data_IF_963995667642
#
_entry.id   IF_963995667642
#
_cell.length_a   1.000
_cell.length_b   1.000
_cell.length_c   1.000
_cell.angle_alpha   90.00
_cell.angle_beta   90.00
_cell.angle_gamma   90.00
#
_symmetry.space_group_name_H-M   'P 1'
#
loop_
_entity.id
_entity.type
_entity.pdbx_description
1 polymer ?
#
# COMPACT_ATOMS: atom_id res chain seq x y z
N UNK A 1 -23.64 16.52 9.43
CA UNK A 1 -22.29 15.70 8.62
C UNK A 1 -21.08 14.75 8.59
N UNK A 2 -20.26 16.52 9.83
CA UNK A 2 -18.96 16.08 10.17
C UNK A 2 -18.33 14.40 11.04
N UNK A 3 -19.52 14.00 12.12
CA UNK A 3 -19.57 12.92 12.63
C UNK A 3 -19.46 11.53 12.07
N UNK A 4 -20.46 11.75 10.66
CA UNK A 4 -20.09 10.02 10.18
C UNK A 4 -18.64 10.14 9.61
N UNK A 5 -17.96 11.04 9.33
CA UNK A 5 -16.38 11.22 8.24
C UNK A 5 -15.40 11.00 9.33
N UNK A 6 -15.69 11.03 10.71
CA UNK A 6 -14.47 11.25 11.29
C UNK A 6 -14.42 9.61 11.78
N UNK A 7 -16.03 9.08 12.09
CA UNK A 7 -15.58 7.72 12.75
C UNK A 7 -15.49 6.90 11.39
N UNK A 8 -15.37 6.56 10.40
CA UNK A 8 -14.59 5.92 9.19
C UNK A 8 -13.49 5.61 9.21
N UNK A 9 -12.76 7.37 9.31
CA UNK A 9 -11.47 7.02 9.17
C UNK A 9 -10.92 6.49 10.93
N UNK A 10 -11.14 6.59 11.96
CA UNK A 10 -11.04 5.57 13.12
C UNK A 10 -11.28 4.47 13.14
N UNK A 11 -12.07 3.92 11.86
CA UNK A 11 -12.34 2.24 11.51
C UNK A 11 -11.09 2.08 10.91
N UNK A 12 -10.60 2.68 9.67
CA UNK A 12 -9.86 2.61 8.89
C UNK A 12 -8.12 2.28 9.61
N UNK A 13 -8.43 3.11 10.61
CA UNK A 13 -6.90 2.79 11.34
C UNK A 13 -6.86 1.59 12.44
N UNK A 14 -8.03 0.70 12.77
CA UNK A 14 -8.12 -0.69 13.41
C UNK A 14 -7.45 -1.37 12.18
N UNK A 15 -7.27 -1.80 11.28
CA UNK A 15 -6.98 -2.86 10.05
C UNK A 15 -6.68 -2.13 8.64
N UNK A 16 -6.07 -1.19 8.66
CA UNK A 16 -5.62 -1.12 7.53
C UNK A 16 -4.10 -0.64 8.07
N UNK A 17 -3.11 -1.87 8.64
CA UNK A 17 -2.10 -1.89 8.73
C UNK A 17 -1.32 -3.27 8.28
N UNK A 18 -0.47 -2.84 8.31
CA UNK A 18 0.47 -4.06 7.84
C UNK A 18 1.98 -4.70 8.85
N UNK A 19 2.24 -5.67 9.06
CA UNK A 19 3.51 -6.13 10.31
C UNK A 19 4.39 -6.60 9.07
N UNK A 20 5.89 -6.08 9.80
CA UNK A 20 6.98 -6.69 9.33
C UNK A 20 7.82 -6.75 10.15
N UNK A 21 8.59 -7.96 10.08
CA UNK A 21 9.69 -8.45 10.88
C UNK A 21 11.12 -8.58 10.19
N UNK A 22 12.24 -8.25 10.52
CA UNK A 22 13.67 -8.12 10.48
C UNK A 22 14.66 -8.87 11.43
N UNK A 23 15.80 -8.52 11.49
CA UNK A 23 16.89 -8.86 12.42
C UNK A 23 16.74 -7.24 13.07
N UNK A 24 16.69 -6.11 12.46
CA UNK A 24 16.89 -4.71 12.93
C UNK A 24 15.68 -4.30 12.51
N UNK A 25 15.63 -2.78 13.36
CA UNK A 25 13.90 -1.83 13.65
C UNK A 25 14.60 -1.65 11.58
N UNK A 26 15.66 -0.89 11.69
CA UNK A 26 15.70 -0.41 9.92
C UNK A 26 15.91 -1.14 9.25
N UNK A 27 16.17 -2.84 9.16
CA UNK A 27 15.95 -3.48 8.36
C UNK A 27 13.98 -3.43 7.80
N UNK A 28 13.30 -3.87 8.94
CA UNK A 28 12.29 -3.97 8.96
C UNK A 28 11.33 -2.27 8.23
N UNK A 29 11.81 -1.53 8.60
CA UNK A 29 11.18 -0.20 7.92
C UNK A 29 11.79 -0.41 6.43
N UNK A 30 12.90 -0.55 5.99
CA UNK A 30 13.43 -0.57 4.67
C UNK A 30 12.43 -1.79 4.00
N UNK A 31 12.11 -3.17 4.46
CA UNK A 31 11.71 -4.05 3.83
C UNK A 31 9.72 -3.31 3.89
N UNK A 32 9.45 -2.48 4.29
CA UNK A 32 7.96 -2.02 4.27
C UNK A 32 7.98 -1.34 3.32
N UNK A 33 8.85 -0.40 3.70
CA UNK A 33 9.69 0.46 2.33
C UNK A 33 9.04 0.54 0.86
N UNK A 34 10.13 -0.50 0.55
CA UNK A 34 9.76 -1.48 -0.78
C UNK A 34 8.94 -2.35 -0.73
N UNK A 35 8.24 -2.50 0.08
CA UNK A 35 6.82 -3.93 0.23
C UNK A 35 5.56 -2.77 -0.51
N UNK A 36 5.18 -1.85 0.26
CA UNK A 36 4.27 -0.65 0.07
C UNK A 36 4.48 0.18 -0.54
N UNK A 37 5.73 0.17 -1.39
CA UNK A 37 5.87 1.19 -2.83
C UNK A 37 5.64 2.53 -2.65
N UNK A 38 6.08 2.71 -1.04
CA UNK A 38 5.49 4.34 -0.14
C UNK A 38 6.68 4.47 0.29
N UNK A 39 7.14 5.94 0.53
CA UNK A 39 8.04 6.57 0.96
C UNK A 39 8.09 6.51 2.91
N UNK A 40 8.96 6.97 3.57
CA UNK A 40 9.10 7.09 4.80
C UNK A 40 7.54 8.41 5.33
N UNK A 41 7.73 9.25 4.34
CA UNK A 41 6.95 10.39 4.38
C UNK A 41 5.03 10.13 4.46
N UNK A 42 5.07 8.67 3.53
CA UNK A 42 4.07 8.57 3.43
C UNK A 42 3.16 7.62 4.49
N UNK A 43 3.67 7.11 5.19
CA UNK A 43 3.65 5.95 6.13
C UNK A 43 3.98 6.55 7.70
N UNK A 44 2.84 5.78 8.70
CA UNK A 44 3.45 5.60 10.07
C UNK A 44 3.48 4.31 10.18
N UNK A 45 5.03 4.42 11.43
CA UNK A 45 5.91 3.21 11.81
C UNK A 45 5.13 3.20 13.64
N UNK A 46 4.93 2.08 14.16
CA UNK A 46 4.63 1.94 15.39
C UNK A 46 5.78 0.29 15.80
N UNK A 47 6.53 0.54 16.67
CA UNK A 47 7.77 -0.24 17.09
C UNK A 47 6.82 -1.07 17.86
N UNK A 48 6.85 -2.40 17.64
CA UNK A 48 6.07 -3.43 18.53
C UNK A 48 6.92 -4.32 19.64
N UNK A 49 8.42 -4.73 18.72
CA UNK A 49 9.58 -5.04 19.24
C UNK A 49 10.52 -4.53 18.95
N UNK A 50 11.68 -3.99 19.61
CA UNK A 50 12.89 -3.51 19.14
C UNK A 50 13.47 -4.41 18.91
N UNK A 51 13.44 -6.32 18.80
CA UNK A 51 14.31 -7.39 18.86
C UNK A 51 15.29 -7.89 20.20
N UNK A 52 15.60 -8.97 20.22
CA UNK A 52 16.90 -8.96 21.04
C UNK A 52 17.96 -9.99 20.80
N UNK A 53 19.22 -9.84 20.31
CA UNK A 53 20.04 -10.49 20.11
C UNK A 53 20.28 -11.44 21.21
N UNK A 54 20.40 -12.99 20.65
CA UNK A 54 20.88 -13.68 21.99
C UNK A 54 22.70 -13.48 22.07
N UNK A 55 22.70 -14.63 23.27
CA UNK A 55 23.86 -14.42 23.67
C UNK A 55 24.87 -15.27 22.58
N UNK A 56 26.11 -14.37 22.38
CA UNK A 56 26.90 -14.85 21.44
C UNK A 56 26.21 -14.85 20.06
N UNK A 57 25.16 -14.33 19.37
CA UNK A 57 24.62 -14.76 18.08
C UNK A 57 24.11 -15.78 17.92
N UNK A 58 23.95 -16.61 19.12
CA UNK A 58 23.19 -18.16 19.48
C UNK A 58 22.32 -18.15 19.51
N UNK A 59 21.11 -19.47 19.37
CA UNK A 59 19.89 -19.54 19.41
C UNK A 59 19.23 -18.59 21.13
N UNK A 60 17.94 -18.12 20.71
CA UNK A 60 17.39 -16.93 21.23
C UNK A 60 16.88 -15.56 20.36
N UNK A 61 17.51 -15.26 19.70
CA UNK A 61 17.08 -14.05 18.86
C UNK A 61 15.70 -13.73 18.23
N UNK A 62 14.86 -12.69 19.05
CA UNK A 62 13.88 -12.51 19.07
C UNK A 62 13.93 -10.67 17.72
N UNK A 63 13.36 -11.29 16.03
CA UNK A 63 13.39 -10.11 15.51
C UNK A 63 12.58 -9.14 16.09
N UNK A 64 13.19 -7.96 15.75
CA UNK A 64 12.61 -6.81 15.57
C UNK A 64 11.04 -6.56 15.00
N UNK A 65 9.97 -6.31 15.54
CA UNK A 65 8.68 -5.92 14.52
C UNK A 65 8.28 -4.70 14.70
N UNK A 66 7.91 -4.33 13.30
CA UNK A 66 6.70 -2.95 13.42
C UNK A 66 5.39 -3.45 12.68
N UNK A 67 4.48 -2.38 13.30
CA UNK A 67 3.16 -2.51 12.46
C UNK A 67 3.27 -0.82 11.74
N UNK A 68 3.26 -0.74 10.42
CA UNK A 68 3.03 -0.03 9.18
C UNK A 68 1.70 0.39 8.58
N UNK A 69 1.31 1.43 8.87
CA UNK A 69 0.03 2.39 8.23
C UNK A 69 -0.03 3.23 7.63
N UNK A 70 -0.93 3.77 6.52
CA UNK A 70 -0.56 5.02 5.95
C UNK A 70 -0.87 6.20 6.86
N UNK A 71 -0.87 7.65 6.53
CA UNK A 71 -0.81 8.91 7.50
C UNK A 71 -2.34 8.91 6.86
N UNK A 72 -2.80 8.84 7.96
CA UNK A 72 -4.14 8.61 7.59
C UNK A 72 -5.24 10.53 7.48
N UNK A 73 -4.08 11.49 7.85
CA UNK A 73 -4.17 12.52 7.42
C UNK A 73 -4.49 13.54 5.95
N UNK A 74 -3.43 12.18 5.21
CA UNK A 74 -3.22 12.39 3.53
C UNK A 74 -3.81 11.37 2.90
N UNK A 75 -5.33 11.31 1.85
CA UNK A 75 -6.46 10.89 1.57
C UNK A 75 -5.58 9.74 0.66
N UNK A 76 -4.69 10.56 -0.08
CA UNK A 76 -3.90 9.39 -1.48
C UNK A 76 -3.31 8.86 -0.55
N UNK A 77 -2.62 8.73 0.41
CA UNK A 77 -2.03 7.35 1.04
C UNK A 77 -3.01 6.25 1.48
N UNK A 78 -3.84 6.65 1.82
CA UNK A 78 -4.66 5.71 2.48
C UNK A 78 -5.53 5.10 1.52
N UNK A 79 -5.62 5.60 0.06
CA UNK A 79 -6.23 4.94 -0.80
C UNK A 79 -5.09 3.87 -1.63
N UNK A 80 -3.52 4.86 -1.75
CA UNK A 80 -2.22 4.27 -2.02
C UNK A 80 -2.04 2.82 -1.52
N UNK A 81 -2.36 2.57 0.03
CA UNK A 81 -1.69 1.69 1.02
C UNK A 81 -2.87 0.20 0.59
N UNK A 82 -4.22 0.88 0.61
CA UNK A 82 -5.14 -0.06 0.17
C UNK A 82 -5.17 -0.79 -1.11
N UNK A 83 -5.18 -0.27 -1.95
CA UNK A 83 -4.59 -0.28 -3.25
C UNK A 83 -3.50 -1.50 -3.56
N UNK A 84 -2.44 -0.90 -3.20
CA UNK A 84 -1.10 -2.00 -2.58
C UNK A 84 -1.36 -3.35 -2.11
N UNK A 85 -2.25 -3.69 -0.94
CA UNK A 85 -2.67 -3.85 -0.41
C UNK A 85 -4.00 -4.95 -1.29
N UNK A 86 -4.53 -4.52 -2.02
CA UNK A 86 -5.94 -5.62 -2.69
C UNK A 86 -4.61 -6.11 -4.07
N UNK A 87 -3.15 -5.28 -4.23
CA UNK A 87 -2.25 -6.08 -5.39
C UNK A 87 -1.75 -6.67 -4.58
N UNK A 88 -1.62 -7.63 -3.51
CA UNK A 88 -0.50 -8.32 -2.65
C UNK A 88 -0.07 -9.40 -3.64
N UNK A 89 -1.17 -10.10 -4.69
CA UNK A 89 -1.05 -11.22 -4.85
C UNK A 89 0.20 -10.76 -6.73
N UNK A 90 0.34 -9.96 -6.99
CA UNK A 90 1.39 -9.54 -7.67
C UNK A 90 2.25 -8.29 -7.34
N UNK A 91 2.69 -7.80 -6.54
CA UNK A 91 3.04 -6.98 -5.08
C UNK A 91 4.47 -7.11 -5.90
N UNK A 92 5.27 -8.18 -5.86
CA UNK A 92 6.59 -8.28 -5.97
C UNK A 92 7.15 -7.26 -7.46
N UNK A 93 6.07 -7.73 -8.47
CA UNK A 93 6.32 -6.97 -10.03
C UNK A 93 5.64 -5.84 -9.61
N UNK A 94 5.37 -4.86 -9.10
CA UNK A 94 5.09 -3.42 -8.91
C UNK A 94 6.42 -2.72 -8.47
N UNK A 95 6.97 -1.77 -9.78
CA UNK A 95 7.91 -0.99 -9.34
C UNK A 95 7.66 0.25 -8.58
N UNK A 96 6.00 0.69 -8.94
CA UNK A 96 5.69 1.99 -8.75
C UNK A 96 4.23 2.52 -9.00
N UNK A 97 3.85 3.12 -7.81
CA UNK A 97 2.16 3.34 -7.13
C UNK A 97 2.63 5.23 -6.78
N UNK A 98 1.48 5.94 -7.66
CA UNK A 98 1.10 7.30 -7.68
C UNK A 98 -0.23 7.51 -7.14
N UNK A 99 -0.89 8.07 -6.65
CA UNK A 99 -2.28 7.96 -6.12
C UNK A 99 -2.00 10.29 -6.69
N UNK A 100 -2.77 10.80 -7.75
CA UNK A 100 -3.08 11.91 -7.72
C UNK A 100 -4.88 11.86 -8.07
N UNK A 101 -5.34 13.63 -7.35
CA UNK A 101 -6.51 13.68 -6.88
C UNK A 101 -6.44 15.10 -7.67
N UNK A 102 -7.20 14.83 -8.69
CA UNK A 102 -7.42 16.31 -9.26
C UNK A 102 -9.10 16.05 -9.87
N UNK A 103 -9.54 17.35 -9.98
CA UNK A 103 -11.01 17.82 -10.74
C UNK A 103 -12.66 16.46 -10.27
N UNK A 104 -12.37 15.93 -8.94
CA UNK A 104 -12.90 14.49 -8.81
C UNK A 104 -12.67 13.49 -9.40
N UNK A 105 -11.20 13.75 -9.67
CA UNK A 105 -10.84 12.28 -10.30
C UNK A 105 -9.55 11.73 -9.43
N UNK A 106 -9.59 10.44 -9.31
CA UNK A 106 -8.78 9.71 -8.34
C UNK A 106 -8.00 8.57 -9.55
N UNK A 107 -6.53 9.42 -9.88
CA UNK A 107 -5.84 8.51 -11.19
C UNK A 107 -4.73 7.74 -10.56
N UNK A 108 -5.11 6.37 -10.42
CA UNK A 108 -4.22 5.55 -10.23
C UNK A 108 -2.91 4.62 -10.91
N UNK A 109 -2.04 5.30 -10.82
CA UNK A 109 -1.01 5.00 -11.77
C UNK A 109 0.15 3.52 -11.13
N UNK A 110 -0.07 2.91 -11.82
CA UNK A 110 0.88 1.62 -11.67
C UNK A 110 1.97 1.45 -12.83
N UNK A 111 3.08 0.91 -12.19
CA UNK A 111 3.76 0.43 -13.23
C UNK A 111 4.69 -0.82 -12.71
N UNK A 112 4.63 -1.90 -13.50
CA UNK A 112 4.79 -3.41 -13.33
C UNK A 112 6.38 -3.23 -13.76
N UNK A 113 7.34 -3.82 -12.87
CA UNK A 113 8.23 -4.29 -13.28
C UNK A 113 8.29 -5.60 -14.84
N UNK A 114 7.66 -6.36 -14.87
CA UNK A 114 7.13 -7.39 -15.48
C UNK A 114 5.62 -7.22 -17.00
N UNK A 115 6.03 -7.82 -17.80
CA UNK A 115 4.41 -7.34 -18.59
C UNK A 115 3.92 -8.71 -18.14
N UNK A 116 4.17 -10.03 -17.75
CA UNK A 116 3.51 -10.71 -17.00
C UNK A 116 2.61 -10.82 -15.89
N UNK A 117 2.88 -10.12 -14.78
CA UNK A 117 2.16 -9.37 -13.83
C UNK A 117 0.80 -8.68 -14.73
N UNK A 118 1.48 -7.46 -15.26
CA UNK A 118 0.54 -6.01 -15.62
C UNK A 118 -0.54 -7.43 -17.00
N UNK A 119 -0.36 -8.26 -17.31
CA UNK A 119 -1.48 -9.15 -18.09
C UNK A 119 -2.36 -9.81 -17.12
N UNK A 120 -2.02 -10.65 -16.01
CA UNK A 120 -2.31 -10.99 -14.85
C UNK A 120 -3.54 -10.11 -14.24
N UNK A 121 -3.08 -8.92 -14.08
CA UNK A 121 -4.65 -7.72 -13.80
C UNK A 121 -4.85 -7.48 -14.73
N UNK A 122 -4.98 -7.12 -16.02
CA UNK A 122 -5.53 -6.90 -16.97
C UNK A 122 -6.64 -7.65 -17.40
N UNK A 123 -6.17 -9.07 -17.00
CA UNK A 123 -7.56 -10.17 -17.43
C UNK A 123 -8.69 -9.36 -16.89
N UNK A 124 -9.96 -9.72 -17.79
CA UNK A 124 -11.59 -9.04 -17.67
C UNK A 124 -11.44 -9.28 -16.45
N UNK A 125 -11.80 -10.12 -15.46
CA UNK A 125 -12.25 -10.71 -14.43
C UNK A 125 -11.53 -10.18 -13.07
N UNK A 126 -10.23 -9.70 -13.47
CA UNK A 126 -9.18 -9.16 -12.46
C UNK A 126 -9.58 -8.20 -11.89
N UNK A 127 -9.01 -7.30 -13.43
CA UNK A 127 -9.33 -5.79 -13.65
C UNK A 127 -10.71 -5.21 -12.84
N UNK A 128 -11.79 -6.14 -13.95
CA UNK A 128 -13.15 -5.47 -13.01
C UNK A 128 -13.41 -5.50 -11.04
N UNK A 129 -12.78 -6.62 -11.09
CA UNK A 129 -12.91 -7.31 -9.37
C UNK A 129 -12.07 -5.89 -8.40
N UNK A 130 -10.85 -5.58 -9.02
CA UNK A 130 -9.61 -4.57 -8.54
C UNK A 130 -10.68 -2.91 -8.78
N UNK A 131 -11.02 -2.90 -9.84
CA UNK A 131 -11.94 -1.80 -10.22
C UNK A 131 -13.02 -1.67 -9.13
N UNK A 132 -13.69 -2.26 -9.27
CA UNK A 132 -14.60 -2.30 -8.04
C UNK A 132 -14.77 -2.04 -6.96
N UNK A 133 -13.56 -2.92 -6.07
CA UNK A 133 -12.74 -2.97 -4.97
C UNK A 133 -12.71 -1.23 -4.60
N UNK A 134 -11.87 -0.87 -5.15
CA UNK A 134 -11.32 0.24 -5.76
C UNK A 134 -11.84 1.52 -5.50
N UNK A 135 -13.35 1.38 -6.06
CA UNK A 135 -14.30 1.89 -6.36
C UNK A 135 -15.31 2.14 -5.10
N UNK A 136 -15.42 1.30 -4.51
CA UNK A 136 -16.20 1.10 -3.21
C UNK A 136 -15.38 1.61 -2.10
N UNK A 137 -14.03 1.50 -2.22
CA UNK A 137 -13.15 2.08 -0.89
C UNK A 137 -12.85 3.27 -1.09
N UNK A 138 -12.67 4.25 -2.36
CA UNK A 138 -12.73 5.35 -2.98
C UNK A 138 -13.81 6.47 -2.14
N UNK A 139 -15.11 5.77 -2.88
CA UNK A 139 -16.53 6.27 -2.59
C UNK A 139 -16.22 6.61 -1.20
N UNK A 140 -16.31 5.56 0.20
CA UNK A 140 -15.94 6.18 1.02
C UNK A 140 -15.39 7.28 2.27
N UNK A 141 -14.19 7.33 0.79
CA UNK A 141 -13.37 8.94 1.46
C UNK A 141 -13.68 9.76 0.67
N UNK A 142 -13.91 9.83 -0.84
CA UNK A 142 -14.06 10.69 -1.81
C UNK A 142 -15.50 10.63 -2.43
N UNK A 143 -17.00 10.87 -1.90
CA UNK A 143 -17.66 10.75 -2.29
C UNK A 143 -17.89 11.48 -3.95
N UNK A 144 -18.58 10.52 -4.78
CA UNK A 144 -18.62 10.84 -6.42
C UNK A 144 -17.31 11.24 -6.97
N UNK A 145 -16.02 11.07 -6.31
CA UNK A 145 -14.62 10.68 -7.34
C UNK A 145 -14.94 9.66 -8.38
N UNK A 146 -14.43 10.13 -9.87
CA UNK A 146 -14.02 9.22 -10.64
C UNK A 146 -13.06 8.31 -10.56
N UNK A 147 -12.60 7.02 -10.52
CA UNK A 147 -11.15 5.99 -10.42
C UNK A 147 -10.91 6.14 -12.40
N UNK A 148 -9.38 6.48 -11.94
CA UNK A 148 -9.01 6.18 -13.47
C UNK A 148 -7.89 5.79 -13.22
N UNK A 149 -8.05 4.46 -13.55
CA UNK A 149 -6.72 2.95 -13.13
C UNK A 149 -5.94 3.22 -14.44
N UNK A 150 -4.82 3.80 -14.44
CA UNK A 150 -3.26 3.62 -15.35
C UNK A 150 -2.56 1.96 -15.04
N UNK A 151 -2.63 1.18 -15.59
CA UNK A 151 -1.67 -0.02 -15.36
C UNK A 151 -0.69 0.09 -16.52
N UNK A 152 0.64 0.18 -15.96
CA UNK A 152 1.79 0.02 -17.50
C UNK A 152 2.94 -1.16 -17.21
N UNK A 153 3.81 -0.88 -18.01
CA UNK A 153 4.80 -2.07 -17.93
C UNK A 153 6.55 -1.07 -17.98
N UNK A 154 6.77 -1.27 -17.25
CA UNK A 154 8.45 -0.34 -17.59
C UNK A 154 8.94 -0.35 -19.23
N UNK A 155 8.87 -2.16 -19.66
CA UNK A 155 9.09 -1.93 -20.73
C UNK A 155 8.30 -1.75 -21.97
N UNK A 156 7.90 -0.39 -22.00
CA UNK A 156 6.63 0.09 -22.78
C UNK A 156 7.21 1.47 -23.20
N UNK A 157 8.34 2.04 -22.30
CA UNK A 157 9.01 2.75 -23.07
C UNK A 157 9.71 3.03 -24.18
N UNK A 158 9.80 3.03 -25.82
CA UNK A 158 10.67 2.86 -26.68
C UNK A 158 11.36 3.16 -26.55
N UNK A 159 13.01 2.93 -25.91
CA UNK A 159 14.46 3.23 -26.36
C UNK A 159 14.32 4.18 -27.48
#
# INVERSE_FOLDING_TARGET
MICAKNNKIEQLKTFLYEEFEAATIDDAVKTAINSLKMTKEEIKIKILTEGQLGLFGLKGEKPAKIQVSPKFNKVDTVIKFYFIKLLDFVKEYISFVNIEIENKIVNITVIFSEQAALKKVLSNVVYKSVLILTECFVEQLLPQHKIVLNLKSSNSIPK
#
